data_IF_337131939177
#
_entry.id   IF_337131939177
#
_cell.length_a   1.000
_cell.length_b   1.000
_cell.length_c   1.000
_cell.angle_alpha   90.00
_cell.angle_beta   90.00
_cell.angle_gamma   90.00
#
_symmetry.space_group_name_H-M   'P 1'
#
loop_
_entity.id
_entity.type
_entity.pdbx_description
1 polymer ?
#
# COMPACT_ATOMS: atom_id res chain seq x y z
N UNK A 1 15.89 -6.52 -24.15
CA UNK A 1 14.70 -6.00 -23.40
C UNK A 1 13.05 -6.64 -23.58
N UNK A 2 13.11 -7.79 -22.66
CA UNK A 2 11.99 -8.76 -22.88
C UNK A 2 10.67 -7.68 -22.02
N UNK A 3 9.50 -8.15 -21.86
CA UNK A 3 8.55 -7.68 -22.83
C UNK A 3 8.15 -7.10 -21.29
N UNK A 4 7.20 -6.13 -21.33
CA UNK A 4 6.05 -5.20 -20.70
C UNK A 4 5.10 -6.32 -20.84
N UNK A 5 4.54 -7.12 -19.81
CA UNK A 5 3.47 -7.82 -20.28
C UNK A 5 2.55 -7.51 -18.94
N UNK A 6 0.98 -6.79 -19.49
CA UNK A 6 -0.08 -6.98 -18.82
C UNK A 6 -1.59 -7.13 -20.01
N UNK A 7 -1.49 -8.63 -19.67
CA UNK A 7 -2.94 -8.76 -19.14
C UNK A 7 -3.14 -9.73 -18.33
N UNK A 8 -3.70 -9.60 -16.91
CA UNK A 8 -3.82 -10.00 -15.98
C UNK A 8 -2.22 -10.22 -15.26
N UNK A 9 -2.20 -10.13 -14.45
CA UNK A 9 -1.13 -10.47 -12.86
C UNK A 9 -0.82 -11.85 -13.03
N UNK A 10 0.41 -12.35 -12.44
CA UNK A 10 0.66 -13.25 -11.37
C UNK A 10 -0.92 -13.78 -11.28
N UNK A 11 -1.27 -15.22 -11.80
CA UNK A 11 -2.57 -15.94 -11.31
C UNK A 11 -2.59 -15.92 -10.17
N UNK A 12 -2.11 -15.86 -8.92
CA UNK A 12 -1.75 -16.37 -7.46
C UNK A 12 -2.02 -15.14 -7.27
N UNK A 13 -1.64 -14.00 -7.50
CA UNK A 13 -1.69 -12.89 -7.04
C UNK A 13 -3.15 -12.35 -7.31
N UNK A 14 -3.68 -12.80 -8.64
CA UNK A 14 -5.11 -12.15 -8.90
C UNK A 14 -6.22 -12.77 -7.82
N UNK A 15 -5.81 -14.02 -7.45
CA UNK A 15 -6.40 -14.75 -6.95
C UNK A 15 -6.39 -14.72 -5.36
N UNK A 16 -5.58 -14.57 -4.57
CA UNK A 16 -5.03 -14.87 -3.53
C UNK A 16 -4.57 -13.58 -3.03
N UNK A 17 -4.81 -12.16 -3.34
CA UNK A 17 -4.39 -10.54 -3.11
C UNK A 17 -6.12 -10.49 -2.93
N UNK A 18 -6.92 -10.32 -3.83
CA UNK A 18 -8.03 -10.44 -3.74
C UNK A 18 -9.02 -10.92 -3.00
N UNK A 19 -8.83 -12.35 -2.81
CA UNK A 19 -9.41 -13.27 -1.59
C UNK A 19 -8.78 -12.28 -0.01
N UNK A 20 -7.61 -11.90 0.12
CA UNK A 20 -7.57 -11.62 0.93
C UNK A 20 -7.97 -9.72 1.12
N UNK A 21 -8.08 -9.38 0.25
CA UNK A 21 -9.18 -8.07 0.35
C UNK A 21 -10.32 -8.56 0.99
N UNK A 22 -11.07 -9.01 -0.14
CA UNK A 22 -12.63 -9.42 0.69
C UNK A 22 -12.65 -9.77 1.98
N UNK A 23 -11.68 -10.71 1.96
CA UNK A 23 -11.53 -11.35 3.42
C UNK A 23 -12.06 -10.21 5.16
N UNK A 24 -11.04 -9.10 4.59
CA UNK A 24 -10.82 -7.94 5.64
C UNK A 24 -12.08 -7.69 5.67
N UNK A 25 -12.62 -7.21 4.51
CA UNK A 25 -14.10 -6.44 4.43
C UNK A 25 -15.59 -7.01 4.85
N UNK A 26 -15.01 -8.44 4.49
CA UNK A 26 -15.89 -9.22 5.76
C UNK A 26 -16.00 -9.08 6.70
N UNK A 27 -14.46 -9.20 7.16
CA UNK A 27 -14.01 -9.74 8.68
C UNK A 27 -14.59 -8.17 9.29
N UNK A 28 -14.35 -6.73 8.82
CA UNK A 28 -15.17 -5.63 9.17
C UNK A 28 -16.42 -5.76 9.30
N UNK A 29 -16.77 -6.09 8.36
CA UNK A 29 -19.19 -5.92 8.48
C UNK A 29 -19.13 -7.05 9.52
N UNK A 30 -18.94 -8.49 9.53
CA UNK A 30 -19.27 -8.90 10.21
C UNK A 30 -18.92 -8.80 11.78
N UNK A 31 -18.06 -8.17 12.53
CA UNK A 31 -17.87 -7.58 13.86
C UNK A 31 -18.56 -5.96 13.30
N UNK A 32 -19.15 -5.65 12.63
CA UNK A 32 -19.69 -4.15 13.18
C UNK A 32 -20.94 -4.16 13.79
N UNK A 33 -20.62 -3.35 14.46
CA UNK A 33 -21.53 -2.68 15.75
C UNK A 33 -23.00 -2.19 14.73
N UNK A 34 -22.75 -1.48 13.87
CA UNK A 34 -24.14 -1.16 12.91
C UNK A 34 -24.11 -2.28 11.71
N UNK A 35 -24.22 -3.47 12.04
CA UNK A 35 -24.49 -4.74 10.94
C UNK A 35 -26.03 -4.49 10.69
N UNK A 36 -26.33 -4.15 9.49
CA UNK A 36 -28.09 -4.68 9.50
C UNK A 36 -27.71 -5.73 8.14
N UNK A 37 -28.73 -6.83 8.40
CA UNK A 37 -28.87 -7.82 7.51
C UNK A 37 -29.88 -6.89 6.30
N UNK A 38 -31.09 -6.45 6.58
CA UNK A 38 -32.16 -5.81 5.66
C UNK A 38 -30.83 -5.00 4.74
N UNK A 39 -30.41 -4.19 4.97
CA UNK A 39 -29.21 -3.06 4.51
C UNK A 39 -28.37 -3.82 3.48
N UNK A 40 -27.80 -5.33 3.98
CA UNK A 40 -26.72 -5.78 3.79
C UNK A 40 -26.88 -6.72 2.69
N UNK A 41 -28.44 -7.32 2.44
CA UNK A 41 -28.64 -7.90 1.49
C UNK A 41 -28.18 -9.63 1.83
N UNK A 42 -28.01 -10.01 3.34
CA UNK A 42 -27.09 -11.05 3.59
C UNK A 42 -26.86 -11.22 4.92
N UNK A 43 -27.08 -12.39 5.33
CA UNK A 43 -27.26 -12.84 6.84
C UNK A 43 -26.05 -13.10 7.73
N UNK A 44 -25.98 -12.24 8.91
CA UNK A 44 -24.63 -12.53 9.47
C UNK A 44 -23.87 -13.45 9.52
N UNK A 45 -24.59 -14.94 9.62
CA UNK A 45 -24.19 -16.27 9.75
C UNK A 45 -23.52 -16.74 8.50
N UNK A 46 -23.78 -15.74 7.30
CA UNK A 46 -23.16 -16.68 5.81
C UNK A 46 -22.42 -16.14 5.93
N UNK A 47 -21.89 -14.73 6.14
CA UNK A 47 -20.12 -14.07 6.19
C UNK A 47 -18.93 -14.83 7.06
N UNK A 48 -19.20 -15.40 8.00
CA UNK A 48 -18.75 -16.24 9.13
C UNK A 48 -18.44 -17.38 8.10
N UNK A 49 -19.39 -18.31 7.64
CA UNK A 49 -19.25 -19.43 6.54
C UNK A 49 -18.58 -19.47 5.43
N UNK A 50 -18.68 -18.06 4.75
CA UNK A 50 -17.77 -17.70 3.45
C UNK A 50 -16.31 -17.30 4.08
N UNK A 51 -16.30 -16.53 5.31
CA UNK A 51 -14.86 -16.24 5.91
C UNK A 51 -14.08 -18.00 5.87
N UNK A 52 -14.54 -18.83 6.33
CA UNK A 52 -14.41 -20.24 7.32
C UNK A 52 -14.00 -20.82 5.68
N UNK A 53 -14.71 -21.07 4.23
CA UNK A 53 -15.04 -21.46 3.57
C UNK A 53 -13.45 -20.81 2.41
N UNK A 54 -13.54 -19.44 2.56
CA UNK A 54 -12.34 -19.00 1.48
C UNK A 54 -11.02 -19.32 2.34
N UNK A 55 -10.82 -18.82 4.26
CA UNK A 55 -9.88 -19.09 4.60
C UNK A 55 -9.50 -20.55 4.37
N UNK A 56 -10.12 -21.48 4.12
CA UNK A 56 -10.06 -23.07 4.36
C UNK A 56 -9.80 -23.84 2.68
N UNK A 57 -10.08 -23.01 1.97
CA UNK A 57 -9.53 -22.80 0.52
C UNK A 57 -7.99 -22.31 0.40
N UNK A 58 -7.92 -21.40 1.05
CA UNK A 58 -7.06 -20.39 0.94
C UNK A 58 -5.60 -21.56 1.27
N UNK A 59 -5.61 -21.79 2.45
CA UNK A 59 -4.56 -23.24 3.66
C UNK A 59 -4.82 -23.97 2.69
N UNK A 60 -5.65 -24.76 2.05
CA UNK A 60 -5.57 -25.98 1.60
C UNK A 60 -4.48 -26.17 0.54
N UNK A 61 -4.80 -25.15 -0.57
CA UNK A 61 -4.03 -25.05 -2.11
C UNK A 61 -2.81 -24.09 -1.64
N UNK A 62 -2.19 -23.87 -0.61
CA UNK A 62 -1.17 -23.41 -0.15
C UNK A 62 0.02 -24.27 0.21
N UNK A 63 1.62 -24.00 -0.08
CA UNK A 63 2.74 -25.33 -0.28
C UNK A 63 2.59 -26.21 0.78
N UNK A 64 2.30 -25.48 1.69
CA UNK A 64 1.93 -25.83 3.18
C UNK A 64 0.89 -26.95 3.23
N UNK A 65 -0.04 -26.86 2.58
CA UNK A 65 -1.41 -27.66 2.44
C UNK A 65 -1.20 -28.70 1.23
N UNK A 66 -2.72 -29.79 1.45
CA UNK A 66 -2.79 -30.92 0.64
C UNK A 66 -3.44 -30.88 -0.76
N UNK A 67 -4.31 -29.64 -1.32
CA UNK A 67 -4.90 -29.90 -2.12
C UNK A 67 -4.12 -29.29 -3.91
N UNK A 68 -4.41 -29.24 -5.04
CA UNK A 68 -4.19 -28.75 -6.25
C UNK A 68 -5.01 -28.41 -6.91
N UNK A 69 -4.97 -27.00 -7.77
CA UNK A 69 -6.17 -26.49 -8.97
C UNK A 69 -5.24 -25.63 -9.71
N UNK A 70 -5.83 -26.10 -10.86
CA UNK A 70 -5.53 -25.19 -11.83
C UNK A 70 -6.59 -23.55 -11.43
N UNK A 71 -5.83 -22.68 -12.00
CA UNK A 71 -4.80 -22.25 -12.62
C UNK A 71 -3.58 -21.83 -11.36
N UNK A 72 -3.50 -21.64 -10.33
CA UNK A 72 -2.71 -21.82 -9.22
C UNK A 72 -1.17 -22.20 -10.24
N UNK A 73 -0.48 -21.45 -8.83
CA UNK A 73 1.09 -22.18 -9.92
C UNK A 73 1.93 -22.65 -9.71
N UNK A 74 2.92 -23.15 -8.93
CA UNK A 74 3.83 -24.38 -8.77
C UNK A 74 2.88 -25.59 -8.27
N UNK A 75 2.38 -26.39 -9.67
CA UNK A 75 1.89 -27.39 -9.52
C UNK A 75 0.40 -27.65 -9.28
N UNK A 76 -0.35 -26.25 -9.53
CA UNK A 76 -1.73 -26.19 -8.87
C UNK A 76 -1.47 -25.35 -7.48
N UNK A 77 -0.74 -24.95 -6.82
CA UNK A 77 -0.65 -24.39 -5.17
C UNK A 77 -0.24 -23.04 -5.18
N UNK A 78 0.10 -22.41 -4.53
CA UNK A 78 0.64 -21.11 -4.27
C UNK A 78 1.00 -20.62 -2.85
N UNK A 79 1.99 -19.79 -2.86
CA UNK A 79 2.91 -19.28 -2.01
C UNK A 79 4.42 -19.73 -1.84
N UNK A 80 5.48 -19.31 -1.03
CA UNK A 80 6.67 -18.98 -1.14
C UNK A 80 6.64 -17.79 -2.88
N UNK A 81 5.45 -16.96 -2.87
CA UNK A 81 5.65 -15.59 -4.21
C UNK A 81 6.12 -14.71 -3.76
N UNK A 82 7.27 -14.03 -4.54
CA UNK A 82 7.28 -12.44 -4.13
C UNK A 82 6.09 -11.97 -3.63
N UNK A 83 5.32 -11.62 -3.78
CA UNK A 83 4.25 -10.62 -2.76
C UNK A 83 3.45 -11.58 -1.98
N UNK A 84 3.91 -12.50 -1.55
CA UNK A 84 2.25 -13.50 -0.67
C UNK A 84 2.36 -13.50 0.88
N UNK A 85 3.95 -12.36 1.04
CA UNK A 85 3.92 -11.69 2.29
C UNK A 85 2.88 -10.56 2.55
N UNK A 86 2.53 -10.07 1.75
CA UNK A 86 0.93 -8.76 1.74
C UNK A 86 0.07 -9.34 1.57
N UNK A 87 -0.19 -10.39 0.65
CA UNK A 87 -1.57 -11.20 0.80
C UNK A 87 -1.48 -11.60 2.38
N UNK A 88 -0.53 -12.57 2.74
CA UNK A 88 -1.12 -12.98 4.24
C UNK A 88 -0.89 -12.31 4.97
N UNK A 89 -0.25 -10.84 5.30
CA UNK A 89 -0.41 -10.49 6.04
C UNK A 89 -1.98 -9.46 6.44
N UNK A 90 -2.59 -9.14 5.02
CA UNK A 90 -3.91 -9.03 5.16
C UNK A 90 -4.99 -9.91 5.30
N UNK A 91 -4.47 -11.06 4.79
CA UNK A 91 -5.52 -11.93 5.87
C UNK A 91 -5.17 -12.54 6.90
N UNK A 92 -4.08 -12.14 7.32
CA UNK A 92 -3.87 -12.32 9.08
C UNK A 92 -4.65 -11.04 9.70
N UNK A 93 -4.73 -9.86 9.62
CA UNK A 93 -5.81 -9.08 10.22
C UNK A 93 -7.07 -9.61 9.74
N UNK A 94 -7.35 -9.86 9.01
CA UNK A 94 -8.76 -10.50 8.62
C UNK A 94 -8.92 -11.67 9.82
N UNK A 95 -8.46 -12.21 9.76
CA UNK A 95 -8.68 -13.74 10.64
C UNK A 95 -7.94 -13.64 11.93
N UNK A 96 -7.46 -12.48 12.68
CA UNK A 96 -7.39 -11.85 14.26
C UNK A 96 -8.31 -10.99 14.08
N UNK A 97 -9.32 -10.50 13.52
CA UNK A 97 -10.61 -9.69 13.81
C UNK A 97 -11.42 -10.81 14.00
N UNK A 98 -11.70 -12.10 13.41
CA UNK A 98 -12.85 -12.85 13.91
C UNK A 98 -12.21 -13.90 14.08
N UNK A 99 -11.41 -14.42 14.76
CA UNK A 99 -10.73 -15.56 15.56
C UNK A 99 -11.68 -16.06 16.30
N UNK A 100 -12.42 -15.54 17.15
CA UNK A 100 -12.69 -16.34 18.40
C UNK A 100 -14.60 -16.90 17.45
N UNK A 101 -14.54 -16.34 16.57
CA UNK A 101 -15.82 -17.34 15.56
C UNK A 101 -15.42 -18.24 14.72
N UNK A 102 -13.87 -18.09 14.33
CA UNK A 102 -13.35 -19.30 13.18
C UNK A 102 -13.84 -20.74 13.72
N UNK A 103 -13.35 -21.30 12.95
CA UNK A 103 -13.82 -22.84 12.87
C UNK A 103 -12.20 -22.97 13.56
N UNK A 104 -12.35 -23.66 14.68
CA UNK A 104 -10.78 -24.10 14.90
C UNK A 104 -10.32 -25.04 14.33
N UNK A 105 -9.89 -25.97 13.01
CA UNK A 105 -9.22 -26.00 12.21
C UNK A 105 -8.95 -25.46 11.32
N UNK A 106 -9.73 -24.51 11.03
CA UNK A 106 -9.11 -23.19 9.91
C UNK A 106 -8.70 -22.16 10.69
N UNK A 107 -8.40 -21.62 11.46
CA UNK A 107 -7.58 -20.98 12.05
C UNK A 107 -6.02 -21.19 12.25
N UNK A 108 -6.35 -23.23 12.42
CA UNK A 108 -4.71 -23.75 12.89
C UNK A 108 -4.49 -23.95 11.94
N UNK A 109 -5.21 -24.23 10.49
CA UNK A 109 -4.15 -24.66 9.18
C UNK A 109 -3.89 -23.22 8.66
N UNK A 110 -4.53 -22.18 9.06
CA UNK A 110 -3.87 -20.39 8.63
C UNK A 110 -2.45 -20.05 10.04
N UNK A 111 -3.01 -20.95 10.86
CA UNK A 111 -1.25 -20.63 11.68
C UNK A 111 0.29 -21.14 10.74
N UNK A 112 -0.45 -22.32 10.05
CA UNK A 112 0.28 -22.96 9.54
C UNK A 112 0.92 -22.23 8.25
N UNK A 113 0.13 -21.71 7.58
CA UNK A 113 0.33 -20.87 6.47
C UNK A 113 1.01 -19.77 6.58
N UNK A 114 0.62 -19.09 7.67
CA UNK A 114 1.29 -17.96 8.55
C UNK A 114 2.98 -17.97 8.67
N UNK A 115 3.43 -19.07 9.63
CA UNK A 115 4.44 -19.69 9.88
C UNK A 115 5.38 -20.15 8.64
N UNK A 116 4.70 -20.72 7.63
CA UNK A 116 5.58 -21.04 6.24
C UNK A 116 5.84 -19.76 5.91
N UNK A 117 4.83 -18.65 5.30
CA UNK A 117 5.23 -17.24 4.69
C UNK A 117 6.27 -16.70 5.50
N UNK A 118 6.13 -16.93 6.88
CA UNK A 118 7.36 -16.34 7.73
C UNK A 118 8.33 -16.73 7.74
N UNK A 119 8.77 -17.76 7.82
CA UNK A 119 9.67 -19.18 8.22
C UNK A 119 10.67 -18.62 6.67
N UNK A 120 10.10 -17.94 5.55
CA UNK A 120 10.85 -17.53 4.55
C UNK A 120 12.19 -16.31 5.00
N UNK A 121 11.70 -15.83 5.75
CA UNK A 121 12.67 -14.57 6.05
C UNK A 121 13.86 -14.70 6.86
N UNK A 122 13.69 -15.91 7.75
CA UNK A 122 14.60 -16.68 8.44
C UNK A 122 16.37 -16.57 7.57
N UNK A 123 17.33 -15.50 8.14
CA UNK A 123 18.21 -15.37 7.72
C UNK A 123 18.50 -14.76 6.35
N UNK A 124 17.37 -14.23 5.88
CA UNK A 124 17.42 -13.73 4.61
C UNK A 124 17.33 -12.28 4.72
N UNK A 125 18.54 -11.08 4.08
CA UNK A 125 18.51 -10.02 4.11
C UNK A 125 17.79 -8.79 3.83
N UNK A 126 17.19 -7.49 4.12
CA UNK A 126 16.38 -6.94 3.48
C UNK A 126 17.07 -7.03 1.82
N UNK A 127 16.29 -6.66 1.14
CA UNK A 127 16.66 -6.70 -0.39
C UNK A 127 16.77 -4.88 -0.71
N UNK A 128 18.20 -5.02 -1.38
CA UNK A 128 18.45 -3.27 -1.50
C UNK A 128 18.22 -2.86 -3.26
N UNK A 129 18.03 -1.80 -3.45
CA UNK A 129 18.10 -0.97 -4.64
C UNK A 129 17.48 0.53 -4.46
N UNK A 130 18.30 0.86 -5.13
CA UNK A 130 18.22 2.56 -5.50
C UNK A 130 17.48 3.07 -6.69
N UNK A 131 17.87 2.08 -8.12
CA UNK A 131 17.63 3.31 -9.23
C UNK A 131 16.50 1.87 -9.92
N UNK A 132 15.73 2.64 -10.23
CA UNK A 132 15.23 1.48 -11.11
C UNK A 132 13.34 0.91 -10.76
N UNK A 133 14.59 0.09 -9.49
CA UNK A 133 13.56 -0.11 -8.70
C UNK A 133 14.52 -0.14 -6.87
N UNK A 134 13.70 0.35 -6.02
CA UNK A 134 14.15 0.74 -4.89
C UNK A 134 13.99 -0.64 -3.90
N UNK A 135 13.66 -1.63 -4.05
CA UNK A 135 12.94 -2.51 -3.10
C UNK A 135 12.55 -2.60 -1.41
N UNK A 136 12.06 -1.01 -1.56
CA UNK A 136 11.61 -0.25 -0.38
C UNK A 136 10.12 -1.11 -0.05
N UNK A 137 9.42 -1.08 -1.48
CA UNK A 137 7.93 -1.61 -0.80
C UNK A 137 8.17 -2.99 -0.68
N UNK A 138 8.57 -4.26 -1.15
CA UNK A 138 9.16 -5.27 -0.75
C UNK A 138 10.01 -5.71 0.70
N UNK A 139 10.46 -4.47 1.27
CA UNK A 139 11.13 -4.65 2.49
C UNK A 139 9.74 -4.27 3.54
N UNK A 140 8.91 -3.49 3.13
CA UNK A 140 7.35 -3.46 3.41
C UNK A 140 6.56 -4.06 4.29
N UNK A 141 6.46 -4.65 2.90
CA UNK A 141 5.29 -5.75 2.58
C UNK A 141 5.96 -7.56 3.97
N UNK A 142 7.25 -7.39 3.39
CA UNK A 142 7.73 -8.71 4.78
C UNK A 142 7.73 -8.07 5.83
N UNK A 143 8.44 -7.09 6.54
CA UNK A 143 7.96 -6.77 7.82
C UNK A 143 6.28 -6.74 8.25
N UNK A 144 5.12 -6.57 7.65
CA UNK A 144 4.10 -6.34 7.82
C UNK A 144 3.95 -7.86 8.32
N UNK A 145 3.98 -8.96 7.17
CA UNK A 145 4.24 -10.38 7.51
C UNK A 145 4.56 -10.77 8.73
N UNK A 146 5.89 -10.11 8.97
CA UNK A 146 6.50 -10.58 10.54
C UNK A 146 5.79 -10.19 11.62
N UNK A 147 5.51 -8.62 11.62
CA UNK A 147 4.57 -8.23 12.41
C UNK A 147 3.41 -9.24 13.22
N UNK A 148 2.56 -9.72 12.23
CA UNK A 148 1.57 -10.72 12.24
C UNK A 148 2.34 -12.21 12.59
N UNK A 149 3.04 -12.44 12.18
CA UNK A 149 3.41 -13.95 12.85
C UNK A 149 4.14 -13.96 14.03
N UNK A 150 4.46 -12.41 14.52
CA UNK A 150 5.27 -12.73 16.02
C UNK A 150 3.92 -12.52 16.89
N UNK A 151 2.85 -11.40 16.06
CA UNK A 151 1.81 -10.94 17.38
C UNK A 151 0.86 -12.18 17.45
N UNK A 152 0.64 -13.21 16.43
CA UNK A 152 -0.19 -13.97 16.45
C UNK A 152 -0.02 -15.81 17.30
N UNK A 153 1.48 -15.77 16.55
CA UNK A 153 2.13 -17.53 17.47
C UNK A 153 3.20 -16.98 18.72
N UNK A 154 3.06 -16.35 19.78
CA UNK A 154 4.43 -15.56 20.19
C UNK A 154 5.07 -16.80 20.80
N UNK A 155 4.27 -18.40 21.21
CA UNK A 155 4.66 -19.07 21.17
C UNK A 155 5.90 -20.42 20.35
N UNK A 156 5.85 -19.72 19.21
CA UNK A 156 6.33 -20.36 18.04
C UNK A 156 8.21 -20.48 18.04
N UNK A 157 8.65 -21.43 18.09
CA UNK A 157 10.36 -21.47 18.31
C UNK A 157 10.83 -20.18 17.19
N UNK A 158 10.59 -19.78 16.95
CA UNK A 158 11.04 -18.58 15.67
C UNK A 158 10.82 -17.30 16.00
N UNK A 159 9.55 -16.94 17.29
CA UNK A 159 8.50 -16.45 17.34
C UNK A 159 9.89 -14.76 17.19
N UNK A 160 10.80 -15.37 18.11
CA UNK A 160 11.81 -14.21 19.00
C UNK A 160 12.76 -13.70 17.18
N UNK A 161 12.93 -14.45 16.61
CA UNK A 161 13.55 -14.41 15.25
C UNK A 161 12.61 -13.76 14.32
N UNK A 162 11.61 -13.56 14.44
CA UNK A 162 10.59 -13.13 13.47
C UNK A 162 10.25 -11.47 13.56
N UNK A 163 10.35 -11.13 15.20
CA UNK A 163 10.43 -10.11 15.76
C UNK A 163 11.45 -9.37 15.62
N UNK A 164 12.65 -9.97 15.08
CA UNK A 164 13.69 -9.29 14.88
C UNK A 164 13.86 -8.87 13.32
N UNK A 165 14.24 -10.63 12.41
CA UNK A 165 13.65 -9.92 11.28
C UNK A 165 12.42 -8.72 10.86
N UNK A 166 11.74 -8.84 11.35
CA UNK A 166 10.66 -7.65 11.25
C UNK A 166 10.90 -6.28 11.23
N UNK A 167 11.90 -6.26 12.58
CA UNK A 167 12.30 -4.65 12.75
C UNK A 167 13.76 -4.62 12.06
N UNK A 168 14.41 -5.67 11.53
CA UNK A 168 15.24 -5.41 10.33
C UNK A 168 14.82 -5.00 8.83
N UNK A 169 13.21 -5.45 8.24
CA UNK A 169 12.92 -5.46 7.51
C UNK A 169 12.29 -3.69 7.18
N UNK A 170 11.69 -3.96 8.37
CA UNK A 170 11.04 -2.33 8.54
C UNK A 170 11.73 -1.19 8.68
N UNK A 171 12.99 -1.42 9.17
CA UNK A 171 14.09 -0.44 9.61
C UNK A 171 15.30 0.25 7.77
N UNK A 172 14.95 -1.12 7.07
CA UNK A 172 15.55 -0.52 6.07
C UNK A 172 14.80 -0.26 4.58
N UNK A 173 13.34 -0.20 5.13
CA UNK A 173 12.27 0.27 4.35
C UNK A 173 12.60 1.45 3.12
N UNK A 174 12.89 2.85 4.03
CA UNK A 174 13.50 3.98 3.91
C UNK A 174 15.25 4.03 4.35
N UNK A 175 15.78 3.87 3.63
CA UNK A 175 17.44 3.73 4.05
C UNK A 175 17.83 4.86 2.98
N UNK A 176 18.68 5.53 3.45
CA UNK A 176 20.29 6.45 2.65
C UNK A 176 21.28 6.53 3.14
N UNK A 177 22.48 6.85 2.01
CA UNK A 177 23.48 7.02 2.42
C UNK A 177 23.74 7.19 3.99
N UNK A 178 23.12 8.23 4.94
CA UNK A 178 23.07 8.86 5.52
C UNK A 178 23.20 7.69 6.93
N UNK A 179 22.36 6.80 6.85
CA UNK A 179 21.57 5.52 7.84
C UNK A 179 22.98 4.74 7.73
N UNK A 180 23.50 4.19 6.99
CA UNK A 180 24.78 3.45 6.95
C UNK A 180 25.86 4.35 7.36
N UNK A 181 26.13 5.23 8.01
CA UNK A 181 27.06 5.99 8.79
C UNK A 181 26.81 6.46 10.23
N UNK A 182 25.51 6.44 10.49
CA UNK A 182 24.68 6.99 11.86
C UNK A 182 24.62 5.94 12.78
N UNK A 183 25.66 7.18 14.08
CA UNK A 183 26.43 6.34 14.85
C UNK A 183 25.42 6.40 15.87
N UNK A 184 24.52 7.43 16.11
CA UNK A 184 23.46 7.24 17.19
C UNK A 184 22.45 6.15 17.60
N UNK A 185 22.32 6.28 18.63
CA UNK A 185 22.12 4.64 19.46
C UNK A 185 19.98 4.35 19.18
N UNK A 186 19.91 3.49 18.10
CA UNK A 186 18.50 3.29 18.32
C UNK A 186 18.34 1.43 18.28
N UNK A 187 16.99 1.48 19.32
CA UNK A 187 17.21 0.44 20.11
C UNK A 187 18.13 -0.69 20.43
N UNK A 188 19.07 0.54 21.59
CA UNK A 188 19.91 -0.22 22.30
C UNK A 188 21.53 -0.30 21.26
N UNK A 189 21.47 -0.50 20.15
CA UNK A 189 22.63 -0.15 19.34
C UNK A 189 22.40 1.24 17.66
N UNK A 190 24.11 1.41 17.40
CA UNK A 190 24.20 2.31 16.70
C UNK A 190 23.16 1.71 15.59
N UNK A 191 22.76 3.20 14.51
CA UNK A 191 21.43 2.96 13.47
C UNK A 191 22.51 2.44 12.04
N UNK A 192 23.35 2.69 12.16
CA UNK A 192 24.29 1.74 11.01
C UNK A 192 24.47 0.40 10.92
N UNK A 193 24.37 -0.22 12.29
CA UNK A 193 24.27 -1.79 12.20
C UNK A 193 23.15 -2.57 12.38
N UNK A 194 21.58 -1.49 12.52
CA UNK A 194 20.51 -2.19 11.70
C UNK A 194 20.16 -2.30 10.25
N UNK A 195 21.06 -0.95 9.41
CA UNK A 195 20.81 -0.78 8.19
C UNK A 195 21.79 -1.56 7.05
N UNK A 196 21.21 -2.22 6.05
CA UNK A 196 22.06 -2.68 5.02
C UNK A 196 21.88 -2.72 4.07
N UNK A 197 20.61 -1.90 3.55
CA UNK A 197 20.34 -1.32 2.40
C UNK A 197 20.29 0.24 2.07
N UNK A 198 19.77 0.28 0.81
CA UNK A 198 20.02 1.97 0.09
C UNK A 198 18.99 1.82 -0.20
N UNK A 199 17.57 1.99 0.30
CA UNK A 199 16.23 1.65 -0.50
C UNK A 199 15.86 3.21 -0.81
N UNK A 200 16.06 4.15 -0.67
CA UNK A 200 16.10 5.53 -1.00
C UNK A 200 16.81 6.79 -1.47
N UNK A 201 16.63 7.19 -2.38
CA UNK A 201 17.65 8.66 -2.80
C UNK A 201 18.28 9.76 -1.75
N UNK A 202 18.71 10.23 -1.31
CA UNK A 202 19.23 11.41 -0.69
C UNK A 202 18.23 11.91 -0.02
N UNK A 203 16.84 12.73 -1.12
CA UNK A 203 15.87 13.25 -0.50
C UNK A 203 14.75 12.49 -0.25
N UNK A 204 14.73 11.00 -0.02
CA UNK A 204 13.76 10.47 0.69
C UNK A 204 12.85 10.08 -0.80
N UNK A 205 13.14 10.53 -2.13
CA UNK A 205 12.35 10.05 -3.07
C UNK A 205 12.76 8.70 -3.87
N UNK A 206 11.71 7.79 -4.15
CA UNK A 206 12.10 6.33 -4.12
C UNK A 206 11.42 6.14 -5.73
N UNK A 207 12.15 4.97 -6.43
CA UNK A 207 11.83 4.71 -8.31
C UNK A 207 11.16 3.35 -7.78
N UNK A 208 10.36 3.65 -8.54
CA UNK A 208 10.28 1.84 -9.20
C UNK A 208 9.84 2.30 -10.63
N UNK A 209 9.58 1.02 -11.87
CA UNK A 209 9.39 0.65 -12.81
C UNK A 209 10.30 1.71 -13.55
N UNK A 210 11.28 2.27 -13.50
CA UNK A 210 12.15 3.09 -13.50
C UNK A 210 11.89 4.48 -13.46
N UNK A 211 11.33 4.93 -12.83
CA UNK A 211 10.53 6.22 -12.63
C UNK A 211 10.06 6.57 -10.98
N UNK A 212 10.62 7.90 -10.87
CA UNK A 212 9.64 8.38 -9.31
C UNK A 212 8.23 8.31 -9.43
N UNK A 213 7.32 7.36 -8.36
CA UNK A 213 6.38 7.60 -8.82
C UNK A 213 5.58 7.70 -7.52
N UNK A 214 4.92 8.53 -6.87
CA UNK A 214 4.03 8.94 -5.54
C UNK A 214 3.49 7.92 -5.11
N UNK A 215 2.91 6.53 -6.11
CA UNK A 215 1.87 5.68 -5.38
C UNK A 215 3.30 4.72 -4.51
N UNK A 216 4.68 4.79 -5.00
CA UNK A 216 5.38 3.58 -4.41
C UNK A 216 6.25 4.59 -2.70
N UNK A 217 5.97 5.62 -3.19
CA UNK A 217 6.87 6.56 -2.34
C UNK A 217 5.71 6.41 -0.80
N UNK A 218 3.96 5.91 -1.19
CA UNK A 218 3.35 5.10 -0.28
C UNK A 218 3.20 4.48 0.08
N UNK A 219 3.90 3.05 0.06
CA UNK A 219 4.20 2.42 0.57
C UNK A 219 4.64 2.21 2.21
N UNK A 220 5.17 2.95 2.53
CA UNK A 220 5.49 3.76 4.01
C UNK A 220 4.03 3.52 4.55
N UNK A 221 2.44 3.10 3.74
CA UNK A 221 1.37 3.09 4.79
C UNK A 221 1.40 1.14 5.00
N UNK A 222 2.43 0.82 4.37
CA UNK A 222 2.61 -1.13 4.80
C UNK A 222 3.53 -0.76 6.39
N UNK A 223 4.01 -0.31 6.15
CA UNK A 223 5.08 -0.23 7.94
C UNK A 223 3.89 0.37 9.16
N UNK A 224 2.53 1.47 8.80
CA UNK A 224 1.83 1.84 9.57
C UNK A 224 0.69 0.31 9.91
N UNK A 225 0.36 -0.52 8.94
CA UNK A 225 -0.71 -1.37 9.09
C UNK A 225 0.39 -2.48 9.62
N UNK A 226 1.76 -3.05 9.33
CA UNK A 226 2.75 -3.86 10.27
C UNK A 226 2.86 -2.92 11.47
N UNK A 227 2.06 -2.21 12.02
CA UNK A 227 2.06 -1.77 13.70
C UNK A 227 0.88 -2.26 13.86
N UNK A 228 -0.29 -2.02 12.75
CA UNK A 228 -1.91 -2.56 13.83
C UNK A 228 -1.04 -3.87 14.23
N UNK A 229 -0.59 -4.74 13.87
CA UNK A 229 -0.71 -6.03 13.80
C UNK A 229 -0.20 -6.37 15.57
N UNK A 230 0.48 -5.19 16.05
CA UNK A 230 0.89 -4.67 17.75
C UNK A 230 -0.27 -4.21 18.10
N UNK A 231 -0.84 -3.47 17.51
CA UNK A 231 -1.98 -2.53 18.56
C UNK A 231 -2.89 -3.29 18.64
N UNK A 232 -3.21 -3.92 17.76
CA UNK A 232 -4.87 -4.98 17.85
C UNK A 232 -4.18 -6.44 18.56
N UNK A 233 -2.75 -6.67 18.66
CA UNK A 233 -3.15 -7.44 19.28
C UNK A 233 -2.40 -7.27 21.01
N UNK A 234 -2.58 -5.94 21.10
CA UNK A 234 -2.19 -5.59 22.88
C UNK A 234 -0.61 -5.11 22.92
N UNK A 235 0.12 -5.31 22.13
CA UNK A 235 1.16 -4.90 21.62
C UNK A 235 1.86 -3.32 21.55
N UNK A 236 2.86 -2.95 22.11
CA UNK A 236 3.81 -2.02 21.40
C UNK A 236 4.18 -1.88 20.11
N UNK A 237 3.91 -1.25 19.24
CA UNK A 237 4.52 -1.79 17.93
C UNK A 237 6.26 -1.29 18.25
N UNK A 238 7.32 -1.72 17.33
CA UNK A 238 8.67 -1.04 17.55
C UNK A 238 9.24 -0.01 17.06
N UNK A 239 9.81 1.04 16.94
CA UNK A 239 9.95 2.04 16.34
C UNK A 239 10.64 1.97 15.22
N UNK A 240 10.75 0.88 14.99
CA UNK A 240 11.59 0.37 13.90
C UNK A 240 10.11 1.31 12.25
N UNK A 241 9.31 0.30 12.01
CA UNK A 241 8.07 0.96 11.34
C UNK A 241 7.82 2.43 11.51
N UNK A 242 8.87 3.05 12.42
CA UNK A 242 8.87 4.57 12.05
C UNK A 242 9.59 5.58 11.28
N UNK A 243 10.62 4.60 11.15
CA UNK A 243 12.12 4.76 10.59
C UNK A 243 11.89 5.80 9.27
N UNK A 244 11.94 7.03 9.00
CA UNK A 244 12.34 7.64 8.11
C UNK A 244 10.22 7.59 7.68
N UNK A 245 9.79 7.63 8.08
CA UNK A 245 8.15 7.14 7.75
C UNK A 245 7.44 8.85 7.13
N UNK A 246 7.66 9.75 8.71
CA UNK A 246 7.37 11.00 8.48
C UNK A 246 8.19 11.80 7.61
N UNK A 247 9.53 11.51 7.34
CA UNK A 247 10.02 12.19 6.60
C UNK A 247 10.02 11.61 4.85
N UNK A 248 9.60 10.68 4.68
CA UNK A 248 8.77 10.00 3.28
C UNK A 248 7.66 10.63 3.17
N UNK A 249 6.58 10.64 4.02
CA UNK A 249 5.92 11.50 4.24
C UNK A 249 5.59 12.52 3.76
N UNK A 250 6.37 13.65 4.21
CA UNK A 250 7.12 15.07 4.00
C UNK A 250 6.92 15.18 2.23
N UNK A 251 7.36 14.18 1.88
CA UNK A 251 7.92 14.75 0.27
C UNK A 251 6.80 14.44 -0.77
N UNK A 252 5.71 12.69 0.12
CA UNK A 252 4.61 12.24 -0.38
C UNK A 252 3.07 13.39 -0.58
N UNK A 253 3.24 14.15 0.26
CA UNK A 253 2.76 14.93 0.59
C UNK A 253 2.33 15.93 0.14
N UNK A 254 3.60 16.94 -1.26
CA UNK A 254 3.79 17.38 -2.24
C UNK A 254 2.77 17.26 -3.47
N UNK A 255 2.68 15.51 -3.23
CA UNK A 255 1.72 15.29 -4.80
C UNK A 255 0.60 15.30 -4.36
N UNK A 256 -0.04 15.14 -3.41
CA UNK A 256 -1.64 14.93 -3.08
C UNK A 256 -2.46 16.50 -3.78
N UNK A 257 -3.41 16.20 -3.92
CA UNK A 257 -4.16 17.18 -4.98
C UNK A 257 -5.56 17.36 -4.14
N UNK A 258 -6.49 18.98 -4.01
CA UNK A 258 -7.11 19.30 -2.91
C UNK A 258 -8.69 17.77 -3.10
N UNK A 259 -8.65 17.46 -3.78
CA UNK A 259 -9.24 16.42 -4.41
C UNK A 259 -9.91 14.70 -4.03
N UNK A 260 -8.26 14.95 -3.31
CA UNK A 260 -8.63 13.51 -2.84
C UNK A 260 -6.90 12.75 -3.45
N UNK A 261 -7.10 13.36 -5.03
CA UNK A 261 -5.97 12.12 -5.42
C UNK A 261 -4.59 12.42 -5.37
N UNK A 262 -3.53 11.63 -5.79
CA UNK A 262 -2.60 11.77 -6.41
C UNK A 262 -1.94 12.38 -7.73
N UNK A 263 -1.04 13.52 -8.04
CA UNK A 263 -0.42 13.74 -8.56
C UNK A 263 0.24 12.95 -9.48
N UNK A 264 0.46 12.55 -10.36
CA UNK A 264 1.78 11.60 -10.87
C UNK A 264 2.60 12.28 -12.16
N UNK A 265 3.82 13.09 -11.69
CA UNK A 265 4.46 14.16 -12.57
C UNK A 265 5.26 13.51 -13.55
N UNK A 266 5.35 11.89 -13.05
CA UNK A 266 6.26 11.56 -14.07
C UNK A 266 5.95 9.80 -14.84
N UNK A 267 4.66 10.15 -15.01
CA UNK A 267 3.53 9.01 -15.08
C UNK A 267 2.56 8.45 -14.02
N UNK A 268 2.01 7.49 -14.86
CA UNK A 268 0.78 6.82 -13.47
C UNK A 268 0.81 5.69 -14.84
N UNK A 269 0.83 4.30 -14.27
CA UNK A 269 0.81 3.11 -14.78
C UNK A 269 -0.09 1.93 -14.42
N UNK A 270 -0.87 2.23 -13.23
CA UNK A 270 -1.60 2.05 -12.50
C UNK A 270 -2.89 2.39 -12.73
N UNK A 271 -4.30 2.18 -12.07
CA UNK A 271 -5.59 2.63 -12.60
C UNK A 271 -5.77 4.36 -11.97
N UNK A 272 -6.07 4.95 -12.40
CA UNK A 272 -6.42 6.52 -12.40
C UNK A 272 -7.60 6.69 -11.26
N UNK A 273 -8.02 8.16 -10.93
CA UNK A 273 -9.78 8.03 -10.43
C UNK A 273 -10.20 6.79 -9.90
N UNK A 274 -9.73 5.95 -8.69
CA UNK A 274 -9.45 4.80 -7.59
C UNK A 274 -10.20 5.92 -6.60
N UNK A 275 -10.95 5.32 -5.36
CA UNK A 275 -10.73 5.52 -4.33
C UNK A 275 -10.09 4.75 -2.99
N UNK A 276 -9.00 5.73 -3.03
CA UNK A 276 -7.66 5.37 -2.43
C UNK A 276 -7.78 5.43 -1.22
N UNK A 277 -8.13 4.50 -0.35
CA UNK A 277 -8.33 4.94 1.00
C UNK A 277 -7.23 4.30 1.64
N UNK A 278 -6.53 5.21 2.16
CA UNK A 278 -4.99 5.37 2.98
C UNK A 278 -5.19 5.24 4.47
N UNK A 279 -4.79 4.11 4.93
CA UNK A 279 -4.52 3.93 6.62
C UNK A 279 -3.49 4.82 7.00
N UNK A 280 -1.95 5.11 6.24
CA UNK A 280 -1.68 6.07 6.74
C UNK A 280 -2.22 7.55 6.83
N UNK A 281 -3.11 7.79 5.94
CA UNK A 281 -3.67 8.85 6.42
C UNK A 281 -4.48 8.98 7.57
N UNK A 282 -4.86 7.94 8.30
CA UNK A 282 -5.57 8.53 9.31
C UNK A 282 -4.38 7.86 10.42
N UNK A 283 -3.51 7.62 10.13
CA UNK A 283 -2.40 7.23 11.19
C UNK A 283 -1.73 9.09 11.57
N UNK A 284 -1.49 9.27 10.12
CA UNK A 284 -0.89 10.62 10.47
C UNK A 284 -1.67 12.04 11.04
N UNK A 285 -3.29 12.05 10.84
CA UNK A 285 -3.95 12.40 11.40
C UNK A 285 -3.92 12.24 12.57
N UNK A 286 -4.45 11.57 13.23
CA UNK A 286 -4.87 10.92 14.86
C UNK A 286 -3.62 11.11 15.69
N UNK A 287 -2.39 10.02 15.45
CA UNK A 287 -1.09 10.17 15.69
C UNK A 287 -0.07 10.84 16.11
N UNK A 288 0.04 11.76 15.13
CA UNK A 288 0.39 13.13 14.52
C UNK A 288 0.27 14.67 14.87
N UNK A 289 -1.58 14.45 14.23
CA UNK A 289 -1.87 15.79 13.83
C UNK A 289 -2.16 16.35 12.50
N UNK A 290 -1.86 15.92 12.06
CA UNK A 290 -1.63 16.14 10.71
C UNK A 290 -3.04 16.48 10.05
N UNK A 291 -3.32 17.70 10.19
CA UNK A 291 -4.79 18.25 9.32
C UNK A 291 -5.01 17.94 7.77
N UNK A 292 -3.42 18.45 7.13
CA UNK A 292 -3.67 17.91 6.01
C UNK A 292 -4.08 16.39 5.60
N UNK A 293 -3.65 15.46 6.37
CA UNK A 293 -3.81 13.71 5.67
C UNK A 293 -5.09 13.67 6.70
N UNK A 294 -5.64 14.11 7.56
CA UNK A 294 -7.25 14.25 7.81
C UNK A 294 -8.07 14.74 6.48
N UNK A 295 -7.78 15.74 5.86
CA UNK A 295 -8.49 16.26 4.76
C UNK A 295 -7.99 15.66 3.53
N UNK A 296 -7.16 14.62 3.25
CA UNK A 296 -6.67 13.71 2.23
C UNK A 296 -7.83 12.60 2.39
N UNK A 297 -7.76 11.71 3.47
CA UNK A 297 -8.58 10.82 3.98
C UNK A 297 -9.99 11.23 3.66
N UNK A 298 -10.50 12.20 3.95
CA UNK A 298 -11.96 12.83 4.21
C UNK A 298 -12.35 12.53 2.18
N UNK A 299 -11.82 13.81 1.73
CA UNK A 299 -11.72 13.18 0.30
C UNK A 299 -11.88 12.10 -0.21
N UNK A 300 -11.30 10.70 0.04
CA UNK A 300 -11.35 9.76 -0.52
C UNK A 300 -12.44 9.11 0.05
N UNK A 301 -13.02 9.24 1.39
CA UNK A 301 -14.12 8.60 1.82
C UNK A 301 -15.45 9.33 1.18
N UNK A 302 -15.29 10.56 0.90
CA UNK A 302 -16.78 11.14 -0.35
C UNK A 302 -16.22 11.06 -1.22
N UNK A 303 -15.04 10.65 -1.62
CA UNK A 303 -15.44 10.07 -3.74
C UNK A 303 -15.59 8.41 -4.11
N UNK A 304 -15.33 7.61 -2.75
CA UNK A 304 -16.07 6.44 -2.87
C UNK A 304 -17.29 6.66 -2.77
N UNK A 305 -18.05 7.32 -1.55
CA UNK A 305 -19.18 7.79 -1.53
C UNK A 305 -19.79 7.98 -2.84
N UNK A 306 -19.48 8.87 -3.50
CA UNK A 306 -20.18 9.54 -4.87
C UNK A 306 -19.91 8.16 -6.12
N UNK A 307 -18.93 7.72 -5.69
CA UNK A 307 -18.73 6.66 -7.07
C UNK A 307 -20.08 5.14 -6.54
N UNK A 308 -19.76 4.84 -5.47
CA UNK A 308 -20.63 4.24 -5.64
C UNK A 308 -22.10 4.45 -5.97
N UNK A 309 -22.66 5.59 -5.27
CA UNK A 309 -23.67 6.53 -6.08
C UNK A 309 -23.91 5.90 -7.43
N UNK A 310 -22.94 6.82 -8.01
CA UNK A 310 -22.75 6.72 -9.57
C UNK A 310 -23.05 5.39 -9.88
N UNK A 311 -21.82 4.39 -9.77
CA UNK A 311 -22.35 3.05 -9.91
C UNK A 311 -23.76 2.63 -9.98
N UNK A 312 -24.58 2.60 -8.75
CA UNK A 312 -25.94 2.23 -8.41
C UNK A 312 -26.21 0.45 -8.12
N UNK A 313 -24.95 -0.18 -8.11
CA UNK A 313 -25.18 -1.68 -8.63
C UNK A 313 -24.27 -2.32 -7.20
N UNK A 314 -23.92 -1.70 -6.69
CA UNK A 314 -22.99 -2.28 -5.47
C UNK A 314 -21.69 -1.95 -5.36
N UNK A 315 -21.26 -2.11 -6.36
CA UNK A 315 -19.73 -1.47 -7.25
C UNK A 315 -19.01 -0.31 -5.88
N UNK A 316 -17.96 -0.28 -5.50
CA UNK A 316 -17.41 0.51 -5.43
C UNK A 316 -16.66 1.90 -6.11
N UNK A 317 -16.28 1.58 -7.58
CA UNK A 317 -15.97 2.33 -8.37
C UNK A 317 -17.08 2.38 -9.60
N UNK A 318 -17.67 3.17 -10.30
CA UNK A 318 -18.31 3.08 -11.68
C UNK A 318 -17.25 3.13 -12.87
N UNK A 319 -16.19 3.69 -12.99
CA UNK A 319 -15.07 3.33 -13.65
C UNK A 319 -14.61 1.70 -14.10
N UNK A 320 -14.43 1.03 -12.81
CA UNK A 320 -13.77 -0.40 -12.72
C UNK A 320 -13.91 -1.26 -14.13
N UNK A 321 -15.11 -1.45 -14.84
CA UNK A 321 -15.28 -1.84 -15.95
C UNK A 321 -13.93 -1.71 -16.92
N UNK A 322 -13.23 -0.44 -16.90
CA UNK A 322 -11.94 -0.43 -17.70
C UNK A 322 -10.84 -0.49 -16.58
N UNK A 323 -10.69 -1.54 -15.99
CA UNK A 323 -9.40 -1.59 -14.87
C UNK A 323 -8.04 -2.16 -15.88
N UNK A 324 -7.07 -1.54 -15.81
CA UNK A 324 -5.81 -1.81 -16.19
C UNK A 324 -5.59 -3.68 -16.39
N UNK A 325 -5.59 -3.48 -17.42
CA UNK A 325 -4.72 -5.09 -17.50
C UNK A 325 -5.83 -6.36 -17.16
N UNK A 326 -6.96 -5.58 -17.15
CA UNK A 326 -8.11 -6.30 -16.56
C UNK A 326 -8.71 -7.13 -15.32
N UNK A 327 -8.18 -6.43 -14.37
CA UNK A 327 -7.63 -7.11 -13.30
C UNK A 327 -8.97 -6.19 -12.54
N UNK A 328 -10.02 -6.22 -13.17
CA UNK A 328 -11.24 -5.46 -12.45
C UNK A 328 -11.15 -6.07 -10.78
N UNK A 329 -11.72 -7.56 -10.70
CA UNK A 329 -12.10 -8.02 -9.56
C UNK A 329 -10.47 -7.47 -8.08
N UNK A 330 -9.47 -7.47 -8.69
CA UNK A 330 -8.15 -6.80 -7.87
C UNK A 330 -8.36 -5.48 -7.41
N UNK A 331 -8.72 -4.54 -8.17
CA UNK A 331 -9.11 -3.46 -7.47
C UNK A 331 -10.16 -3.29 -7.11
N UNK A 332 -11.91 -3.84 -7.43
CA UNK A 332 -12.64 -3.59 -6.37
C UNK A 332 -12.91 -4.09 -5.15
N UNK A 333 -11.85 -5.47 -5.27
CA UNK A 333 -11.60 -6.18 -3.32
C UNK A 333 -10.75 -4.82 -2.92
N UNK A 334 -9.57 -4.93 -3.77
CA UNK A 334 -9.02 -3.61 -3.31
C UNK A 334 -8.94 -2.22 -2.18
N UNK A 335 -10.01 -1.72 -2.62
CA UNK A 335 -11.14 -0.74 -2.39
C UNK A 335 -11.86 -1.06 -0.81
N UNK A 336 -12.33 -2.40 -0.89
CA UNK A 336 -13.18 -3.34 0.31
C UNK A 336 -11.90 -3.47 1.44
N UNK A 337 -10.86 -3.77 1.19
CA UNK A 337 -9.51 -4.20 1.76
C UNK A 337 -8.82 -2.80 2.21
N UNK A 338 -8.84 -1.91 1.87
CA UNK A 338 -8.61 -0.85 2.21
C UNK A 338 -9.74 0.02 2.93
N UNK A 339 -10.81 -0.54 2.68
CA UNK A 339 -12.01 0.37 3.77
C UNK A 339 -12.75 -0.59 5.10
N UNK A 340 -11.93 -1.75 5.09
CA UNK A 340 -12.10 -2.94 5.60
C UNK A 340 -10.73 -2.93 6.61
N UNK A 341 -9.58 -2.54 6.19
CA UNK A 341 -8.60 -1.97 7.17
C UNK A 341 -8.95 -0.90 8.30
N UNK A 342 -8.91 -0.09 7.46
CA UNK A 342 -9.77 1.54 8.30
C UNK A 342 -10.88 1.52 9.09
N UNK A 343 -11.60 0.61 9.06
CA UNK A 343 -13.11 -0.17 10.32
C UNK A 343 -12.40 -0.44 10.96
N UNK A 344 -11.73 -1.92 10.99
CA UNK A 344 -10.58 -2.72 11.63
C UNK A 344 -10.15 -1.68 12.74
N UNK A 345 -9.09 -0.71 12.12
CA UNK A 345 -8.24 0.14 13.25
C UNK A 345 -9.45 0.85 13.25
N UNK A 346 -10.25 1.63 13.48
CA UNK A 346 -11.05 2.23 13.78
C UNK A 346 -10.50 3.66 12.97
N UNK A 347 -12.37 4.42 12.15
CA UNK A 347 -12.13 5.46 12.03
C UNK A 347 -12.32 6.44 12.47
N UNK A 348 -11.13 7.61 12.51
CA UNK A 348 -10.84 8.57 13.20
C UNK A 348 -12.05 10.18 12.63
N UNK A 349 -12.40 10.40 13.64
CA UNK A 349 -13.09 11.77 13.77
C UNK A 349 -12.48 12.94 13.03
N UNK A 350 -12.69 12.73 11.76
CA UNK A 350 -11.85 13.89 10.60
C UNK A 350 -12.71 14.65 10.31
N UNK A 351 -12.16 15.84 9.68
CA UNK A 351 -12.92 16.92 9.20
C UNK A 351 -12.06 17.78 7.91
N UNK A 352 -12.45 17.96 6.66
CA UNK A 352 -11.87 18.50 5.70
C UNK A 352 -10.88 20.38 5.81
N UNK A 353 -10.09 20.28 5.84
CA UNK A 353 -9.92 21.74 5.73
C UNK A 353 -9.94 22.81 4.37
N UNK A 354 -9.87 23.78 4.57
CA UNK A 354 -10.70 24.85 3.35
C UNK A 354 -9.99 24.65 2.39
N UNK A 355 -9.96 24.73 0.51
CA UNK A 355 -9.32 25.50 0.17
C UNK A 355 -8.25 26.18 0.01
N UNK A 356 -8.25 27.04 0.58
CA UNK A 356 -7.67 28.48 0.87
C UNK A 356 -6.22 28.27 2.08
N UNK A 357 -6.29 27.22 2.59
CA UNK A 357 -5.67 26.44 3.99
C UNK A 357 -4.81 25.72 3.33
N UNK A 358 -5.28 24.58 2.72
CA UNK A 358 -4.71 23.51 1.70
C UNK A 358 -3.45 24.47 0.43
N UNK A 359 -4.17 25.23 -0.16
CA UNK A 359 -3.38 25.95 -1.11
C UNK A 359 -2.33 26.68 -0.65
N UNK A 360 -2.37 27.27 0.70
CA UNK A 360 -1.32 28.22 1.61
C UNK A 360 -0.19 27.23 1.75
N UNK A 361 -0.41 26.00 2.41
CA UNK A 361 0.15 25.19 3.16
C UNK A 361 1.41 24.91 1.81
N UNK A 362 0.58 24.14 0.85
CA UNK A 362 1.04 24.13 -0.58
C UNK A 362 2.09 24.81 -1.49
N UNK A 363 2.02 26.06 -0.99
CA UNK A 363 2.93 26.78 -2.30
C UNK A 363 4.10 26.66 -1.52
N UNK A 364 5.50 26.78 -2.89
CA UNK A 364 6.54 26.44 -2.81
C UNK A 364 7.01 26.00 -4.48
N UNK A 365 7.94 25.38 -4.25
CA UNK A 365 8.86 25.03 -5.12
C UNK A 365 9.79 23.91 -4.84
N UNK A 366 10.14 23.17 -5.44
CA UNK A 366 10.26 21.76 -4.64
C UNK A 366 11.76 20.83 -6.34
N UNK A 367 12.62 20.98 -5.68
CA UNK A 367 13.60 19.93 -6.70
C UNK A 367 13.93 18.95 -6.18
N UNK A 368 14.02 17.64 -6.99
CA UNK A 368 14.02 16.22 -6.48
C UNK A 368 15.34 15.70 -7.71
N UNK A 369 16.43 15.99 -7.49
CA UNK A 369 17.53 16.22 -8.49
C UNK A 369 17.91 14.21 -8.90
N UNK A 370 17.39 13.57 -7.50
CA UNK A 370 17.80 12.15 -7.83
C UNK A 370 16.44 11.48 -8.80
N UNK A 371 15.67 11.78 -8.71
CA UNK A 371 14.26 11.86 -9.77
C UNK A 371 14.22 12.39 -10.70
N UNK A 372 15.01 13.38 -11.05
CA UNK A 372 14.72 14.76 -12.29
C UNK A 372 13.88 15.46 -12.57
N UNK A 373 13.33 15.25 -11.15
CA UNK A 373 11.72 15.93 -10.82
C UNK A 373 11.58 17.38 -10.31
N UNK A 374 11.11 18.51 -11.15
CA UNK A 374 10.78 20.11 -10.68
C UNK A 374 9.68 20.20 -10.41
N UNK A 375 8.76 20.38 -8.76
CA UNK A 375 7.57 20.99 -8.54
C UNK A 375 7.27 21.88 -8.19
N UNK A 376 6.29 23.23 -8.67
CA UNK A 376 5.98 24.08 -8.11
C UNK A 376 4.60 23.94 -7.80
N UNK A 377 4.09 24.90 -6.90
CA UNK A 377 2.52 24.94 -6.32
C UNK A 377 2.24 26.31 -6.12
N UNK A 378 1.74 26.64 -6.74
CA UNK A 378 1.13 28.05 -6.29
C UNK A 378 -0.54 27.76 -6.42
N UNK A 379 -1.02 29.21 -6.32
CA UNK A 379 -2.46 29.71 -5.87
C UNK A 379 -3.64 28.97 -6.80
N UNK A 380 -2.41 28.83 -8.40
CA UNK A 380 -2.80 28.54 -9.75
C UNK A 380 -3.31 27.08 -10.16
N UNK A 381 -2.36 26.05 -8.84
CA UNK A 381 -1.74 24.94 -8.99
C UNK A 381 -0.81 24.35 -8.41
N UNK A 382 -1.02 23.30 -9.34
CA UNK A 382 0.44 22.12 -9.28
C UNK A 382 1.25 22.19 -10.53
N UNK A 383 1.72 22.44 -10.65
CA UNK A 383 3.26 22.40 -12.29
C UNK A 383 4.42 21.54 -12.07
N UNK A 384 4.19 20.74 -13.02
CA UNK A 384 5.67 20.03 -12.73
C UNK A 384 6.46 19.34 -14.08
N UNK A 385 7.66 19.18 -14.02
CA UNK A 385 8.78 18.76 -15.28
C UNK A 385 9.45 17.91 -14.65
N UNK A 386 9.07 16.64 -15.15
CA UNK A 386 10.20 15.31 -15.10
C UNK A 386 11.16 15.36 -16.23
N UNK A 387 12.12 15.49 -16.09
CA UNK A 387 13.22 14.63 -17.47
C UNK A 387 12.96 12.94 -17.49
N UNK A 388 12.42 12.49 -16.58
CA UNK A 388 12.51 10.93 -17.13
C UNK A 388 11.24 10.51 -16.19
N UNK A 389 10.42 9.89 -17.19
CA UNK A 389 9.03 9.37 -17.03
C UNK A 389 9.18 8.45 -16.52
N UNK A 390 7.93 7.09 -17.03
CA UNK A 390 7.59 5.59 -16.73
C UNK A 390 7.76 5.62 -18.15
N UNK A 391 7.23 6.25 -18.87
CA UNK A 391 7.76 6.15 -20.60
C UNK A 391 9.52 6.40 -21.15
N UNK A 392 9.53 6.39 -20.58
CA UNK A 392 11.31 7.28 -20.22
C UNK A 392 11.38 7.91 -21.45
N UNK A 393 10.34 9.40 -20.87
CA UNK A 393 10.36 10.36 -21.54
C UNK A 393 10.23 11.83 -21.18
N UNK A 394 10.48 12.54 -21.24
CA UNK A 394 10.12 13.97 -21.12
C UNK A 394 8.34 14.21 -20.72
N UNK A 395 8.29 14.47 -19.60
CA UNK A 395 7.26 15.27 -18.97
C UNK A 395 7.00 16.21 -18.36
N UNK A 396 5.58 16.63 -19.01
CA UNK A 396 4.90 18.22 -18.10
C UNK A 396 3.52 17.79 -17.61
N UNK A 397 3.45 18.25 -16.21
CA UNK A 397 2.07 18.15 -15.79
C UNK A 397 1.83 19.67 -15.36
N UNK A 398 0.23 19.85 -15.67
CA UNK A 398 -0.08 21.03 -15.09
C UNK A 398 -1.28 20.51 -14.51
N UNK A 399 -1.72 20.40 -13.55
CA UNK A 399 -3.54 20.97 -12.56
C UNK A 399 -3.89 21.83 -12.32
N UNK A 400 -4.29 23.05 -13.08
CA UNK A 400 -4.76 24.45 -12.14
C UNK A 400 -5.48 23.50 -10.97
N UNK A 401 -5.99 25.30 -10.29
CA UNK A 401 -6.61 25.32 -8.99
C UNK A 401 -8.26 24.44 -9.56
N UNK A 402 -8.84 24.15 -9.29
CA UNK A 402 -10.09 24.15 -9.97
C UNK A 402 -10.58 22.59 -11.05
N UNK A 403 -9.20 22.22 -11.56
CA UNK A 403 -9.46 21.42 -12.62
C UNK A 403 -8.81 20.13 -11.67
N UNK A 404 -8.69 19.82 -10.81
CA UNK A 404 -8.16 18.75 -9.93
C UNK A 404 -9.23 17.29 -10.50
N UNK A 405 -10.53 17.49 -10.54
CA UNK A 405 -11.61 16.77 -10.88
C UNK A 405 -11.23 16.38 -12.70
N UNK A 406 -11.19 17.36 -13.43
CA UNK A 406 -10.99 17.21 -14.98
C UNK A 406 -9.75 16.30 -15.13
N UNK A 407 -8.51 16.86 -14.89
CA UNK A 407 -6.87 16.43 -15.19
C UNK A 407 -6.39 15.63 -14.03
N UNK A 408 -6.32 14.26 -15.38
CA UNK A 408 -5.23 13.22 -14.74
C UNK A 408 -4.10 12.45 -14.91
N UNK A 409 -3.42 11.71 -14.80
CA UNK A 409 -2.34 11.39 -14.96
C UNK A 409 -2.43 9.93 -15.42
N UNK A 410 -1.95 10.07 -17.03
CA UNK A 410 -1.72 8.50 -17.56
C UNK A 410 -0.54 8.24 -17.44
N UNK A 411 -0.22 6.88 -18.15
CA UNK A 411 1.46 6.84 -18.85
C UNK A 411 2.14 7.92 -19.06
N UNK A 412 1.18 8.65 -20.06
CA UNK A 412 1.76 9.71 -20.96
C UNK A 412 1.06 11.22 -21.13
N UNK A 413 0.13 11.23 -19.79
CA UNK A 413 -0.66 12.27 -19.78
C UNK A 413 0.19 13.90 -20.51
N UNK A 414 -0.23 14.87 -20.89
CA UNK A 414 0.44 15.80 -21.40
C UNK A 414 2.06 15.87 -21.65
N UNK A 415 2.36 14.77 -22.33
CA UNK A 415 3.80 14.92 -22.47
C UNK A 415 3.39 15.42 -24.18
N UNK A 416 4.28 17.12 -24.05
CA UNK A 416 4.85 18.26 -24.88
C UNK A 416 5.93 17.30 -25.46
N UNK A 417 5.93 17.94 -26.67
CA UNK A 417 7.07 17.18 -27.49
C UNK A 417 8.06 18.40 -27.23
N UNK A 418 9.76 18.18 -26.55
CA UNK A 418 10.40 19.31 -26.59
C UNK A 418 11.63 19.03 -27.61
N UNK A 419 11.87 20.18 -28.56
CA UNK A 419 12.67 20.32 -29.53
C UNK A 419 13.58 20.92 -28.83
N UNK A 420 14.95 20.88 -28.70
CA UNK A 420 15.75 21.94 -28.94
C UNK A 420 16.27 22.38 -30.59
N UNK A 421 16.64 23.06 -30.84
CA UNK A 421 16.70 23.39 -32.44
C UNK A 421 16.40 23.14 -33.67
N UNK A 422 14.94 21.97 -33.14
CA UNK A 422 14.20 20.94 -33.62
C UNK A 422 14.63 20.25 -34.01
N UNK A 423 15.49 19.66 -32.69
CA UNK A 423 15.86 18.38 -32.46
C UNK A 423 15.11 17.49 -31.25
N UNK A 424 14.35 16.26 -31.47
CA UNK A 424 13.71 16.02 -30.22
C UNK A 424 14.72 15.17 -29.30
N UNK A 425 14.55 15.70 -27.93
CA UNK A 425 15.42 15.04 -27.45
C UNK A 425 14.30 13.50 -26.40
N UNK A 426 15.68 12.73 -26.69
CA UNK A 426 15.62 11.90 -26.38
C UNK A 426 16.20 11.64 -24.99
N UNK A 427 15.53 11.26 -23.69
CA UNK A 427 16.72 11.42 -22.44
C UNK A 427 17.71 10.38 -22.60
#
# INVERSE_FOLDING_TARGET
>A
MNEFQPPGGPINEMIIRSLGDELRGYAALYQSAFFDPALAGIEKPVLLDRLNRCLRWICAHHLSGSRRTEPLEWNGQWGDDWESSLWIADIAMAANHVANELEPDVLEAFHRVLAFEADRFLGVDPPDGRWHDTKEEENAWDSYLLAWAHCLLPDHPHADEWLYRGKLFAINTFTTDLDRVDTRLFDGRPLKDWVCTQTSHPDLTVENHGSFHPGYLGCGVLLMTGRLAFTLTGKTPPPHYLHHVHDAWKVLRRFFLYNGFTAYPSGQDWTYHEPDISYQHAVMFEEFGDRFAGHMLWQNLKYMEESMRDAGDGRFNARMPHAAGGRYFQFETGIMGQLGTLAIAGVPDISPISVEEFRREQIGTDAYPYVWLQVRRSKQGLFSFAWRSLSHSVMGMVVPAGGEDTLGSEQDAFIGRFEINGERLKP
#
